data_IF_859568715909
#
_entry.id   IF_859568715909
#
_cell.length_a   1.000
_cell.length_b   1.000
_cell.length_c   1.000
_cell.angle_alpha   90.00
_cell.angle_beta   90.00
_cell.angle_gamma   90.00
#
_symmetry.space_group_name_H-M   'P 1'
#
loop_
_entity.id
_entity.type
_entity.pdbx_description
1 polymer ?
#
# COMPACT_ATOMS: atom_id res chain seq x y z
N UNK A 1 14.00 48.22 41.88
CA UNK A 1 13.81 47.78 40.45
C UNK A 1 14.49 47.02 39.73
N UNK A 2 15.63 45.88 39.76
CA UNK A 2 16.21 45.36 38.76
C UNK A 2 16.29 43.64 38.40
N UNK A 3 15.52 43.53 39.22
CA UNK A 3 15.31 41.57 39.51
C UNK A 3 14.24 40.96 38.19
N UNK A 4 13.11 42.06 37.75
CA UNK A 4 12.38 41.80 37.14
C UNK A 4 12.35 41.29 35.30
N UNK A 5 13.48 41.71 35.34
CA UNK A 5 14.61 41.65 33.38
C UNK A 5 15.34 40.50 33.58
N UNK A 6 15.75 39.79 34.53
CA UNK A 6 16.57 38.98 34.08
C UNK A 6 15.37 37.55 34.13
N UNK A 7 14.55 37.47 35.26
CA UNK A 7 14.13 36.19 35.10
C UNK A 7 13.07 35.78 33.73
N UNK A 8 12.85 37.37 32.65
CA UNK A 8 12.08 36.83 31.72
C UNK A 8 13.00 36.63 30.66
N UNK A 9 14.29 37.02 30.53
CA UNK A 9 15.52 36.26 29.26
C UNK A 9 15.58 34.80 29.04
N UNK A 10 15.03 34.66 30.90
CA UNK A 10 16.04 32.90 31.23
C UNK A 10 14.73 31.94 30.79
N UNK A 11 13.47 32.51 30.95
CA UNK A 11 12.30 31.85 30.27
C UNK A 11 12.14 31.71 28.53
N UNK A 12 12.92 32.42 27.80
CA UNK A 12 12.67 32.76 26.60
C UNK A 12 13.50 32.11 25.75
N UNK A 13 14.53 31.54 26.79
CA UNK A 13 15.55 30.54 26.11
C UNK A 13 15.54 29.46 26.49
N UNK A 14 14.63 28.80 27.88
CA UNK A 14 14.23 27.52 27.77
C UNK A 14 13.27 27.02 26.69
N UNK A 15 11.88 28.18 26.24
CA UNK A 15 11.26 27.49 25.16
C UNK A 15 11.75 27.65 24.00
N UNK A 16 13.01 27.90 23.67
CA UNK A 16 13.77 27.91 22.80
C UNK A 16 14.50 26.38 22.46
N UNK A 17 14.52 25.64 23.35
CA UNK A 17 15.00 24.56 23.46
C UNK A 17 13.80 23.73 23.64
N UNK A 18 12.49 23.80 23.76
CA UNK A 18 11.60 22.94 23.40
C UNK A 18 11.17 23.48 21.98
N UNK A 19 12.83 22.77 21.41
CA UNK A 19 12.28 22.62 19.49
C UNK A 19 11.55 21.70 19.35
N UNK A 20 11.03 22.18 18.30
CA UNK A 20 9.39 21.71 17.33
C UNK A 20 10.37 20.44 17.03
N UNK A 21 9.61 19.32 17.83
CA UNK A 21 10.06 17.88 17.37
C UNK A 21 8.45 17.43 16.55
N UNK A 22 8.55 17.41 15.25
CA UNK A 22 7.04 17.16 14.81
C UNK A 22 6.89 15.72 15.71
N UNK A 23 5.75 16.17 16.65
CA UNK A 23 4.81 14.88 16.99
C UNK A 23 4.09 14.32 15.90
N UNK A 24 4.77 13.38 15.01
CA UNK A 24 4.44 12.67 13.83
C UNK A 24 4.76 11.82 13.12
N UNK A 25 5.57 11.01 13.74
CA UNK A 25 6.36 10.04 13.02
C UNK A 25 6.05 9.12 14.59
N UNK A 26 5.00 9.08 15.08
CA UNK A 26 4.78 7.81 15.69
C UNK A 26 5.06 6.66 14.78
N UNK A 27 6.21 5.28 14.77
CA UNK A 27 5.71 4.30 14.15
C UNK A 27 5.00 3.80 14.48
N UNK A 28 3.46 3.87 13.97
CA UNK A 28 2.02 3.58 15.08
C UNK A 28 2.89 1.72 14.46
N UNK A 29 3.48 1.03 14.86
CA UNK A 29 3.65 -0.44 14.20
C UNK A 29 2.18 -0.96 14.09
N UNK A 30 1.93 -0.97 12.40
CA UNK A 30 0.75 -1.74 12.27
C UNK A 30 0.99 -3.18 11.92
N UNK A 31 0.04 -3.44 13.01
CA UNK A 31 0.35 -5.39 12.81
C UNK A 31 -0.76 -5.47 11.16
N UNK A 32 -0.32 -6.67 10.66
CA UNK A 32 -0.72 -6.82 9.47
C UNK A 32 -0.48 -8.63 9.54
N UNK A 33 -1.67 -9.03 8.82
CA UNK A 33 -1.10 -10.25 7.96
C UNK A 33 -1.43 -10.51 6.55
N UNK A 34 -0.63 -11.68 5.81
CA UNK A 34 -1.12 -11.85 4.82
C UNK A 34 -1.49 -13.22 4.74
N UNK A 35 -2.64 -13.19 3.38
CA UNK A 35 -2.76 -14.64 2.96
C UNK A 35 -1.60 -15.48 2.00
N UNK A 36 -1.57 -16.81 2.25
CA UNK A 36 -0.50 -17.27 1.25
C UNK A 36 -0.28 -17.27 0.08
N UNK A 37 0.53 -17.09 -0.80
CA UNK A 37 0.69 -16.55 -2.38
C UNK A 37 -0.35 -18.16 -2.69
N UNK A 38 -0.83 -17.69 -3.93
CA UNK A 38 -1.59 -18.92 -4.41
C UNK A 38 -2.66 -19.74 -3.61
N UNK A 39 -3.01 -18.94 -2.35
CA UNK A 39 -4.42 -19.43 -1.32
C UNK A 39 -5.41 -19.66 -2.14
N UNK A 40 -5.84 -18.94 -3.11
CA UNK A 40 -7.34 -19.04 -3.26
C UNK A 40 -7.08 -19.49 -5.20
N UNK A 41 -7.79 -20.60 -5.01
CA UNK A 41 -8.36 -21.43 -6.79
C UNK A 41 -8.79 -20.33 -7.53
N UNK A 42 -8.95 -20.23 -8.70
CA UNK A 42 -9.19 -19.36 -9.62
C UNK A 42 -10.51 -19.70 -9.62
N UNK A 43 -11.66 -18.60 -9.23
CA UNK A 43 -13.09 -18.39 -9.42
C UNK A 43 -13.84 -18.79 -10.41
N UNK A 44 -13.32 -19.22 -11.62
CA UNK A 44 -14.10 -19.46 -12.54
C UNK A 44 -13.92 -21.36 -12.88
N UNK A 45 -13.19 -22.21 -11.97
CA UNK A 45 -13.12 -23.34 -11.82
C UNK A 45 -13.85 -23.85 -10.67
N UNK A 46 -14.59 -23.05 -9.85
CA UNK A 46 -15.22 -23.28 -9.01
C UNK A 46 -16.61 -23.98 -8.81
N UNK A 47 -17.92 -24.78 -8.53
CA UNK A 47 -18.86 -24.48 -8.53
C UNK A 47 -19.76 -23.47 -7.51
N UNK A 48 -20.95 -23.26 -7.98
CA UNK A 48 -21.32 -21.86 -7.60
C UNK A 48 -21.77 -22.17 -5.60
N UNK A 49 -21.96 -23.12 -5.68
CA UNK A 49 -22.49 -23.30 -4.12
C UNK A 49 -21.05 -23.65 -3.35
N UNK A 50 -19.84 -23.74 -4.05
CA UNK A 50 -18.51 -23.99 -3.05
C UNK A 50 -17.95 -22.33 -3.49
N UNK A 51 -18.33 -21.34 -4.31
CA UNK A 51 -17.92 -20.27 -4.48
C UNK A 51 -18.39 -19.06 -3.03
N UNK A 52 -20.02 -19.70 -2.47
CA UNK A 52 -20.63 -19.40 -1.10
C UNK A 52 -19.62 -19.27 -0.10
N UNK A 53 -19.48 -20.90 -0.37
CA UNK A 53 -18.80 -21.28 0.73
C UNK A 53 -16.60 -20.80 1.05
N UNK A 54 -16.40 -20.56 0.27
CA UNK A 54 -15.33 -19.80 0.05
C UNK A 54 -15.08 -18.61 0.11
N UNK A 55 -16.33 -17.71 -0.16
CA UNK A 55 -16.44 -16.32 0.03
C UNK A 55 -16.93 -16.38 1.72
N UNK A 56 -17.60 -17.25 2.28
CA UNK A 56 -18.02 -17.02 4.00
C UNK A 56 -16.89 -17.15 4.39
N UNK A 57 -15.70 -18.23 3.86
CA UNK A 57 -14.68 -18.87 4.82
C UNK A 57 -13.63 -17.46 4.51
N UNK A 58 -13.50 -16.65 3.51
CA UNK A 58 -12.48 -15.00 3.75
C UNK A 58 -13.16 -13.88 4.45
N UNK A 59 -14.56 -14.10 4.28
CA UNK A 59 -14.82 -13.19 5.35
C UNK A 59 -15.04 -13.52 6.67
N UNK A 60 -15.72 -14.32 6.79
CA UNK A 60 -15.08 -15.00 8.23
C UNK A 60 -13.47 -14.90 9.16
N UNK A 61 -12.36 -15.05 8.43
CA UNK A 61 -10.70 -14.91 8.50
C UNK A 61 -11.02 -12.99 8.28
N UNK A 62 -11.47 -12.48 7.69
CA UNK A 62 -11.23 -10.78 7.44
C UNK A 62 -12.19 -10.45 8.76
N UNK A 63 -13.01 -10.61 9.25
CA UNK A 63 -13.57 -10.28 10.53
C UNK A 63 -13.02 -10.68 12.07
N UNK A 64 -12.25 -11.49 11.72
CA UNK A 64 -11.42 -12.01 12.53
C UNK A 64 -10.04 -10.90 12.54
N UNK A 65 -9.41 -10.84 11.59
CA UNK A 65 -8.23 -10.34 10.95
C UNK A 65 -8.51 -8.68 11.91
N UNK A 66 -9.58 -8.34 11.30
CA UNK A 66 -9.81 -7.10 11.84
C UNK A 66 -10.56 -6.78 13.45
N UNK A 67 -10.62 -7.92 14.36
CA UNK A 67 -11.20 -7.37 15.50
C UNK A 67 -10.10 -7.82 16.18
N UNK A 68 -9.27 -8.38 15.70
CA UNK A 68 -7.68 -9.01 16.28
C UNK A 68 -7.23 -7.49 16.18
N UNK A 69 -7.25 -6.29 15.49
CA UNK A 69 -6.59 -5.26 14.78
C UNK A 69 -5.52 -5.44 14.19
N UNK A 70 -5.48 -6.87 13.27
CA UNK A 70 -4.49 -6.77 12.14
C UNK A 70 -5.29 -5.82 10.88
N UNK A 71 -4.47 -5.32 9.96
CA UNK A 71 -4.64 -4.94 8.94
C UNK A 71 -4.29 -6.51 7.87
N UNK A 72 -5.19 -6.51 6.56
CA UNK A 72 -4.83 -7.10 6.01
C UNK A 72 -3.62 -6.90 4.85
N UNK A 73 -2.30 -7.04 4.75
CA UNK A 73 -1.42 -6.97 3.44
C UNK A 73 -1.53 -7.69 2.36
N UNK A 74 -1.98 -6.42 1.20
CA UNK A 74 -1.64 -6.84 -0.36
C UNK A 74 -0.78 -6.38 -0.67
N UNK A 75 0.12 -7.59 -0.99
CA UNK A 75 1.22 -7.64 -2.05
C UNK A 75 0.54 -8.20 -3.89
N UNK A 76 1.16 -7.30 -4.72
CA UNK A 76 0.35 -7.71 -6.15
C UNK A 76 0.46 -6.74 -7.02
N UNK A 77 0.48 -6.74 -8.15
CA UNK A 77 0.03 -5.79 -9.45
C UNK A 77 -1.29 -5.16 -9.47
N UNK A 78 -0.82 -3.54 -9.51
CA UNK A 78 -2.09 -2.92 -9.98
C UNK A 78 -2.82 -3.39 -11.50
N UNK A 79 -4.16 -3.61 -11.73
CA UNK A 79 -4.40 -3.67 -12.70
C UNK A 79 -4.90 -2.80 -13.38
N UNK A 80 -5.03 -1.57 -13.00
CA UNK A 80 -5.56 -0.30 -13.57
C UNK A 80 -4.05 0.29 -14.04
N UNK A 81 -4.29 1.44 -15.09
CA UNK A 81 -3.08 2.19 -15.22
C UNK A 81 -2.98 3.82 -14.21
N UNK A 82 -2.52 3.25 -12.85
CA UNK A 82 -2.60 4.96 -12.28
C UNK A 82 -2.67 6.23 -12.91
N UNK A 83 -3.05 7.32 -12.71
CA UNK A 83 -2.97 8.71 -13.47
C UNK A 83 -1.51 9.15 -12.73
N UNK A 84 -0.41 9.54 -12.97
CA UNK A 84 0.42 10.04 -12.18
C UNK A 84 -0.18 11.34 -11.77
N UNK A 85 -0.98 12.35 -12.41
CA UNK A 85 -1.57 13.86 -11.96
C UNK A 85 -2.27 13.82 -10.84
N UNK A 86 -2.95 12.57 -9.85
CA UNK A 86 -3.70 12.29 -8.98
C UNK A 86 -2.89 12.43 -7.85
N UNK A 87 -3.20 12.98 -6.51
CA UNK A 87 -2.67 13.02 -5.26
C UNK A 87 -2.98 11.85 -4.62
N UNK A 88 -3.84 11.38 -4.72
CA UNK A 88 -4.69 10.19 -3.79
C UNK A 88 -5.21 9.79 -4.90
N UNK A 89 -5.03 8.65 -4.96
CA UNK A 89 -6.23 7.66 -5.56
C UNK A 89 -7.65 7.34 -4.66
N UNK A 90 -8.64 7.78 -5.40
CA UNK A 90 -9.91 7.21 -4.80
C UNK A 90 -9.97 5.67 -4.77
N UNK A 91 -9.91 4.80 -5.41
CA UNK A 91 -9.36 3.61 -5.37
C UNK A 91 -8.50 2.72 -6.05
N UNK A 92 -7.60 1.95 -5.77
CA UNK A 92 -6.59 1.14 -6.54
C UNK A 92 -7.01 -0.31 -6.32
N UNK A 93 -7.13 -0.85 -7.56
CA UNK A 93 -7.57 -2.56 -7.61
C UNK A 93 -6.43 -3.38 -7.64
N UNK A 94 -5.84 -4.28 -6.80
CA UNK A 94 -4.87 -4.92 -6.84
C UNK A 94 -5.13 -6.83 -7.02
N UNK A 95 -4.15 -6.97 -7.70
CA UNK A 95 -4.24 -8.53 -7.75
C UNK A 95 -3.20 -9.02 -7.16
N UNK A 96 -3.57 -9.64 -6.09
CA UNK A 96 -2.52 -9.98 -4.72
C UNK A 96 -2.38 -11.16 -5.21
N UNK A 97 -1.10 -11.75 -4.66
CA UNK A 97 0.06 -13.15 -4.65
C UNK A 97 -1.36 -14.34 -4.57
N UNK A 98 -1.69 -14.08 -3.58
CA UNK A 98 -2.93 -14.98 -2.90
C UNK A 98 -4.11 -15.25 -3.61
N UNK A 99 -4.05 -14.77 -4.84
CA UNK A 99 -5.32 -15.09 -5.90
C UNK A 99 -6.57 -13.95 -5.59
N UNK A 100 -6.54 -13.34 -4.31
CA UNK A 100 -7.76 -12.07 -3.83
C UNK A 100 -7.30 -11.19 -5.14
N UNK A 101 -8.60 -10.49 -5.16
CA UNK A 101 -8.77 -9.37 -5.87
C UNK A 101 -8.87 -8.14 -4.96
N UNK A 102 -8.31 -7.33 -4.82
CA UNK A 102 -8.02 -6.00 -3.33
C UNK A 102 -8.34 -4.95 -3.96
N UNK A 103 -9.47 -4.44 -3.40
CA UNK A 103 -9.89 -2.95 -3.61
C UNK A 103 -9.31 -2.17 -2.63
N UNK A 104 -8.39 -1.05 -3.19
CA UNK A 104 -7.67 -0.29 -1.84
C UNK A 104 -8.04 1.10 -1.71
N UNK A 105 -8.92 1.19 -0.90
CA UNK A 105 -9.21 2.81 -1.04
C UNK A 105 -8.60 4.23 -0.37
N UNK A 106 -8.76 5.13 -1.39
CA UNK A 106 -7.77 6.63 -0.47
C UNK A 106 -6.39 6.11 -1.12
N UNK A 107 -5.93 5.69 -1.43
CA UNK A 107 -4.92 4.78 -1.61
C UNK A 107 -3.31 6.65 -1.61
N UNK A 108 -2.56 7.09 -0.77
CA UNK A 108 -1.88 8.24 -1.10
C UNK A 108 -1.17 7.68 -3.00
N UNK A 109 -0.52 8.18 -3.71
CA UNK A 109 0.57 8.53 -5.05
C UNK A 109 1.48 8.84 -4.46
N UNK A 110 2.31 7.62 -4.54
CA UNK A 110 3.49 7.55 -4.41
C UNK A 110 4.68 8.43 -5.34
N UNK A 111 3.85 8.64 -6.72
CA UNK A 111 4.72 9.25 -7.47
C UNK A 111 4.43 10.53 -8.21
N UNK A 112 3.16 11.54 -6.91
CA UNK A 112 2.50 12.51 -7.61
C UNK A 112 3.47 13.46 -7.81
N UNK A 113 4.06 14.15 -8.20
CA UNK A 113 4.56 15.45 -8.91
C UNK A 113 6.13 14.99 -9.22
N UNK A 114 6.55 13.63 -9.33
CA UNK A 114 7.56 13.25 -9.51
C UNK A 114 8.48 13.73 -11.06
N UNK A 115 8.99 14.53 -11.75
CA UNK A 115 9.22 15.23 -12.65
C UNK A 115 9.98 14.27 -13.29
N UNK A 116 10.38 13.20 -12.95
CA UNK A 116 11.56 11.78 -13.82
C UNK A 116 10.41 11.08 -14.73
N UNK A 117 11.57 10.08 -15.70
CA UNK A 117 10.55 9.11 -15.89
C UNK A 117 10.74 7.99 -15.43
N UNK A 118 10.10 7.73 -14.78
CA UNK A 118 9.81 5.99 -13.90
C UNK A 118 9.24 5.37 -14.59
N UNK A 119 10.18 4.46 -14.43
CA UNK A 119 9.80 3.19 -15.06
C UNK A 119 8.61 2.41 -14.47
N UNK A 120 7.00 2.60 -14.45
CA UNK A 120 6.16 2.12 -13.44
C UNK A 120 6.15 1.23 -13.51
N UNK A 121 6.45 0.37 -12.01
CA UNK A 121 6.71 -0.74 -12.01
C UNK A 121 5.26 -0.83 -11.20
N UNK A 122 4.12 -1.78 -11.74
CA UNK A 122 2.94 -2.38 -11.46
C UNK A 122 2.53 -2.66 -9.85
N UNK A 123 3.92 -3.53 -9.50
CA UNK A 123 3.68 -4.10 -7.95
C UNK A 123 3.44 -2.82 -7.26
N UNK A 124 3.04 -3.08 -6.36
CA UNK A 124 2.62 -2.79 -4.90
C UNK A 124 2.39 -3.36 -3.34
N UNK A 125 2.84 -3.05 -2.59
CA UNK A 125 2.93 -3.70 -1.58
C UNK A 125 1.83 -2.58 -0.52
N UNK A 126 0.91 -2.75 0.13
CA UNK A 126 0.23 -2.01 0.85
C UNK A 126 -0.82 -2.74 2.20
N UNK A 127 -0.76 -2.15 2.78
CA UNK A 127 -1.50 -2.34 4.37
C UNK A 127 -2.98 -1.44 3.98
N UNK A 128 -3.69 -2.68 4.29
CA UNK A 128 -5.06 -2.49 4.40
C UNK A 128 -6.10 -2.64 5.59
N UNK A 129 -6.74 -1.78 6.05
CA UNK A 129 -7.79 -2.00 7.09
C UNK A 129 -9.30 -2.01 7.12
N UNK A 130 -9.89 -2.81 8.14
CA UNK A 130 -11.49 -3.17 7.72
C UNK A 130 -11.45 -3.89 6.68
N UNK A 131 -10.93 -4.76 6.16
CA UNK A 131 -10.98 -5.51 5.08
C UNK A 131 -12.12 -6.53 5.11
N UNK A 132 -13.08 -6.45 4.05
CA UNK A 132 -14.48 -7.26 4.49
C UNK A 132 -14.70 -7.85 2.57
N UNK A 133 -15.19 -9.22 2.52
CA UNK A 133 -15.32 -9.84 1.37
C UNK A 133 -16.64 -8.55 0.66
N UNK A 134 -15.99 -8.03 -0.54
CA UNK A 134 -17.80 -7.55 -1.74
C UNK A 134 -18.16 -8.51 -2.42
N UNK A 135 -19.51 -9.08 -2.00
CA UNK A 135 -19.83 -10.13 -2.51
C UNK A 135 -20.25 -10.18 -4.11
N UNK A 136 -21.27 -8.54 -4.12
CA UNK A 136 -21.29 -8.12 -5.18
C UNK A 136 -20.21 -8.10 -6.45
N UNK A 137 -19.31 -7.76 -6.03
CA UNK A 137 -18.15 -7.25 -7.01
C UNK A 137 -17.35 -8.68 -7.47
N UNK A 138 -17.41 -9.39 -6.11
CA UNK A 138 -16.67 -10.71 -6.20
C UNK A 138 -17.48 -11.41 -7.52
N UNK A 139 -19.21 -11.73 -8.19
CA UNK A 139 -19.87 -11.90 -8.80
C UNK A 139 -19.45 -11.59 -10.20
N UNK A 140 -19.62 -9.77 -10.48
CA UNK A 140 -19.36 -9.36 -11.37
C UNK A 140 -18.27 -9.42 -12.28
N UNK A 141 -17.01 -9.53 -10.85
CA UNK A 141 -15.75 -9.81 -11.71
C UNK A 141 -15.10 -11.25 -11.33
N UNK A 142 -15.83 -11.74 -11.53
CA UNK A 142 -15.81 -13.51 -11.13
C UNK A 142 -14.05 -14.12 -11.03
N UNK A 143 -14.50 -12.84 -9.62
CA UNK A 143 -12.53 -13.22 -8.57
C UNK A 143 -13.64 -13.28 -7.03
N UNK A 144 -12.10 -13.39 -6.48
CA UNK A 144 -12.69 -13.42 -5.04
C UNK A 144 -12.26 -11.77 -4.80
N UNK A 145 -12.85 -11.19 -4.61
CA UNK A 145 -13.60 -9.41 -3.93
C UNK A 145 -12.97 -9.36 -2.70
N UNK A 146 -12.09 -8.46 -2.34
CA UNK A 146 -12.19 -7.92 -0.65
C UNK A 146 -12.00 -6.33 -0.98
N UNK A 147 -12.26 -5.81 -0.38
CA UNK A 147 -12.13 -4.02 -0.04
C UNK A 147 -11.79 -3.73 0.90
N UNK A 148 -11.12 -2.45 1.59
CA UNK A 148 -10.90 -1.98 2.63
C UNK A 148 -10.14 -0.71 2.17
N UNK A 149 -9.44 -0.04 3.86
CA UNK A 149 -9.21 1.42 3.90
C UNK A 149 -7.96 1.30 3.82
N UNK A 150 -7.11 2.05 3.25
CA UNK A 150 -5.35 2.14 3.04
C UNK A 150 -4.93 2.73 4.21
N UNK A 151 -4.34 1.83 5.07
CA UNK A 151 -3.50 2.18 6.11
C UNK A 151 -1.55 2.51 5.83
N UNK A 152 -0.66 2.12 5.21
CA UNK A 152 0.45 2.43 4.67
C UNK A 152 0.81 1.63 3.98
N UNK A 153 2.19 2.21 3.30
CA UNK A 153 2.63 1.43 2.55
C UNK A 153 3.86 0.58 3.19
N UNK A 154 4.12 -0.80 3.00
CA UNK A 154 5.39 -1.67 3.04
C UNK A 154 6.74 -1.17 3.18
N UNK A 155 7.26 -0.55 4.32
CA UNK A 155 8.63 -0.16 4.38
C UNK A 155 9.46 -0.45 3.42
N UNK A 156 9.57 -1.46 3.01
CA UNK A 156 10.46 -2.48 2.18
C UNK A 156 10.38 -2.34 0.76
N UNK A 157 8.93 -1.83 0.52
CA UNK A 157 8.31 -1.59 -0.60
C UNK A 157 8.65 0.35 -1.23
N UNK A 158 8.51 1.16 -0.55
CA UNK A 158 9.20 2.24 -0.06
C UNK A 158 10.54 2.54 -0.64
N UNK A 159 11.30 1.92 -0.21
CA UNK A 159 12.80 1.78 -0.07
C UNK A 159 13.07 1.30 -1.44
N UNK A 160 12.34 0.52 -1.90
CA UNK A 160 12.93 -0.05 -3.20
C UNK A 160 12.31 1.12 -4.72
N UNK A 161 11.57 1.74 -4.05
CA UNK A 161 10.69 2.13 -4.91
C UNK A 161 11.54 3.92 -5.49
N UNK A 162 12.25 4.30 -3.99
CA UNK A 162 13.21 5.13 -3.51
C UNK A 162 14.05 5.41 -4.60
N UNK A 163 15.41 3.89 -3.98
CA UNK A 163 16.08 3.21 -4.87
C UNK A 163 16.16 3.38 -6.70
N UNK A 164 14.36 2.97 -7.33
CA UNK A 164 14.37 2.90 -8.44
C UNK A 164 14.19 3.93 -8.88
N UNK A 165 14.10 4.92 -7.65
CA UNK A 165 13.69 6.55 -8.85
C UNK A 165 15.14 7.05 -9.13
N UNK A 166 15.88 6.96 -7.95
CA UNK A 166 17.55 7.45 -7.73
C UNK A 166 18.72 6.98 -8.85
N UNK A 167 18.65 5.57 -8.95
CA UNK A 167 19.07 5.23 -10.03
C UNK A 167 18.85 5.55 -11.18
N UNK A 168 20.27 6.15 -11.93
CA UNK A 168 19.47 6.54 -13.49
C UNK A 168 19.46 5.44 -14.50
N UNK A 169 18.17 5.39 -15.39
CA UNK A 169 18.15 4.51 -16.17
C UNK A 169 19.29 4.17 -17.31
N UNK A 170 19.57 2.69 -16.49
CA UNK A 170 21.08 2.52 -17.54
C UNK A 170 20.05 2.26 -18.84
N UNK A 171 21.29 2.78 -19.35
CA UNK A 171 21.36 2.67 -20.83
C UNK A 171 21.34 1.77 -21.32
N UNK A 172 19.76 1.64 -22.09
CA UNK A 172 19.51 0.42 -23.20
C UNK A 172 20.60 -0.21 -23.16
N UNK A 173 21.23 -1.20 -22.88
CA UNK A 173 22.46 -1.41 -23.54
C UNK A 173 22.60 -2.03 -25.22
N UNK A 174 23.08 -1.32 -26.13
CA UNK A 174 23.33 -2.06 -27.19
C UNK A 174 23.34 -3.29 -27.34
N UNK A 175 22.37 -4.00 -28.29
CA UNK A 175 22.53 -5.72 -28.52
C UNK A 175 23.84 -5.97 -28.69
N UNK A 176 24.92 -6.45 -28.78
CA UNK A 176 26.34 -7.05 -29.06
C UNK A 176 25.37 -7.37 -30.38
N UNK A 177 25.89 -6.61 -31.85
CA UNK A 177 25.80 -6.93 -33.02
C UNK A 177 25.91 -8.45 -33.71
N UNK A 178 25.14 -9.14 -33.43
CA UNK A 178 25.23 -10.87 -34.05
C UNK A 178 26.57 -10.91 -35.08
N UNK A 179 27.78 -11.41 -35.05
CA UNK A 179 28.64 -11.68 -36.35
C UNK A 179 27.96 -12.02 -37.52
N UNK A 180 27.39 -11.62 -38.42
CA UNK A 180 26.76 -12.28 -39.88
C UNK A 180 27.77 -13.37 -39.90
N UNK A 181 26.95 -14.25 -40.82
CA UNK A 181 27.50 -15.73 -41.25
C UNK A 181 28.27 -15.52 -42.60
#
# INVERSE_FOLDING_TARGET
>A
MPVKIILSQALLILSLIIGVIPAGARETSVKAKQFPTGYFSQYHKIPIQEKTKVLAKIDATLKKLTQGGFGLIAKGAVIEKPDPGIMTYPQLTILDESGLVIIARRVPNLFYQYRGKAGINPNIYIIIKGARVNIPESYIRYSYVVEGEFVAYANKFVSAVLEGLERPAAPQGRQPARPAP
#
